data_IF_669596148811
#
_entry.id   IF_669596148811
#
_cell.length_a   1.000
_cell.length_b   1.000
_cell.length_c   1.000
_cell.angle_alpha   90.00
_cell.angle_beta   90.00
_cell.angle_gamma   90.00
#
_symmetry.space_group_name_H-M   'P 1'
#
loop_
_entity.id
_entity.type
_entity.pdbx_description
1 polymer ?
#
# COMPACT_ATOMS: atom_id res chain seq x y z
N UNK A 1 -4.78 -12.78 -12.29
CA UNK A 1 -3.84 -13.49 -11.18
C UNK A 1 -4.15 -13.23 -9.90
N UNK A 2 -3.61 -13.86 -9.04
CA UNK A 2 -3.67 -13.92 -7.56
C UNK A 2 -2.03 -13.18 -7.37
N UNK A 3 -2.49 -11.61 -6.58
CA UNK A 3 -1.64 -10.43 -6.19
C UNK A 3 -0.90 -11.03 -5.11
N UNK A 4 -1.27 -10.99 -4.01
CA UNK A 4 -1.57 -11.69 -2.75
C UNK A 4 -1.71 -12.82 -2.15
N UNK A 5 -1.67 -13.61 -2.33
CA UNK A 5 -1.98 -15.05 -1.32
C UNK A 5 -2.39 -15.10 0.13
N UNK A 6 -1.61 -14.14 0.86
CA UNK A 6 -2.12 -14.34 1.99
C UNK A 6 -3.42 -14.00 2.53
N UNK A 7 -3.74 -12.74 1.75
CA UNK A 7 -5.15 -12.25 1.49
C UNK A 7 -6.23 -12.89 0.29
N UNK A 8 -5.51 -13.11 -0.58
CA UNK A 8 -6.35 -14.26 -1.50
C UNK A 8 -6.71 -12.70 -2.55
N UNK A 9 -5.56 -11.96 -2.54
CA UNK A 9 -6.33 -10.95 -3.62
C UNK A 9 -5.64 -10.49 -4.65
N UNK A 10 -6.62 -10.91 -6.01
CA UNK A 10 -6.81 -11.15 -7.14
C UNK A 10 -6.16 -9.75 -7.78
N UNK A 11 -5.60 -9.28 -9.28
CA UNK A 11 -5.26 -8.11 -9.98
C UNK A 11 -6.49 -7.69 -10.60
N UNK A 12 -7.71 -8.51 -10.48
CA UNK A 12 -8.77 -7.65 -10.69
C UNK A 12 -9.92 -6.98 -9.97
N UNK A 13 -9.26 -7.94 -8.52
CA UNK A 13 -9.67 -7.20 -7.31
C UNK A 13 -9.18 -5.63 -6.78
N UNK A 14 -7.91 -5.51 -7.04
CA UNK A 14 -7.16 -4.25 -7.42
C UNK A 14 -7.46 -3.47 -8.03
N UNK A 15 -7.82 -3.76 -9.60
CA UNK A 15 -8.16 -2.67 -9.94
C UNK A 15 -9.63 -2.31 -9.82
N UNK A 16 -11.00 -3.26 -9.80
CA UNK A 16 -11.99 -2.84 -8.83
C UNK A 16 -11.78 -2.03 -7.48
N UNK A 17 -11.17 -1.88 -6.90
CA UNK A 17 -10.78 -1.38 -5.80
C UNK A 17 -10.59 0.06 -6.17
N UNK A 18 -9.56 0.14 -7.14
CA UNK A 18 -9.28 1.68 -7.91
C UNK A 18 -10.16 2.50 -8.69
N UNK A 19 -11.18 1.45 -9.42
CA UNK A 19 -12.41 1.99 -10.01
C UNK A 19 -13.19 2.54 -8.82
N UNK A 20 -13.20 2.32 -7.63
CA UNK A 20 -14.42 2.73 -6.80
C UNK A 20 -13.49 3.57 -5.88
N UNK A 21 -12.70 4.00 -6.52
CA UNK A 21 -11.85 5.56 -6.29
C UNK A 21 -10.54 5.71 -5.59
N UNK A 22 -10.34 4.72 -4.77
CA UNK A 22 -8.79 4.08 -4.30
C UNK A 22 -7.91 4.66 -5.28
N UNK A 23 -7.05 5.43 -4.51
CA UNK A 23 -5.98 6.49 -5.36
C UNK A 23 -4.35 6.15 -4.59
N UNK A 24 -4.52 5.80 -3.47
CA UNK A 24 -2.91 5.87 -2.97
C UNK A 24 -2.98 4.14 -2.52
N UNK A 25 -1.24 3.62 -2.17
CA UNK A 25 -1.15 2.09 -1.58
C UNK A 25 -1.67 2.26 -0.06
N UNK A 26 -2.00 2.91 0.17
CA UNK A 26 -2.12 3.09 2.06
C UNK A 26 -3.48 2.91 2.07
N UNK A 27 -4.36 3.50 1.05
CA UNK A 27 -6.07 2.80 1.45
C UNK A 27 -6.01 1.70 0.98
N UNK A 28 -5.45 1.41 -0.38
CA UNK A 28 -5.30 -0.14 -0.73
C UNK A 28 -4.95 -1.23 -0.06
N UNK A 29 -3.93 -1.05 0.70
CA UNK A 29 -3.34 -1.27 2.30
C UNK A 29 -4.55 -1.94 2.79
N UNK A 30 -5.37 -0.80 3.79
CA UNK A 30 -6.50 -0.53 4.20
C UNK A 30 -7.63 -1.50 4.15
N UNK A 31 -7.83 -1.34 2.43
CA UNK A 31 -9.01 -1.87 2.60
C UNK A 31 -8.87 -3.17 1.86
N UNK A 32 -7.94 -3.82 1.38
CA UNK A 32 -7.50 -5.00 0.47
C UNK A 32 -6.76 -5.97 2.08
N UNK A 33 -6.16 -5.40 2.97
CA UNK A 33 -4.88 -6.26 3.74
C UNK A 33 -3.28 -6.43 2.88
N UNK A 34 -3.64 -5.75 1.77
CA UNK A 34 -1.95 -6.04 0.76
C UNK A 34 -0.61 -5.64 1.61
N UNK A 35 0.18 -6.27 1.65
CA UNK A 35 1.60 -6.45 1.95
C UNK A 35 1.40 -6.25 3.65
N UNK A 36 0.19 -6.43 4.41
CA UNK A 36 -0.22 -6.36 5.82
C UNK A 36 0.53 -7.74 6.12
N UNK A 37 0.89 -9.27 5.70
CA UNK A 37 1.18 -10.42 6.19
C UNK A 37 2.68 -10.30 6.23
N UNK A 38 2.93 -11.18 4.65
CA UNK A 38 3.91 -11.40 4.37
C UNK A 38 5.35 -10.21 3.94
N UNK A 39 4.70 -9.11 3.57
CA UNK A 39 5.09 -7.96 2.55
C UNK A 39 5.37 -8.14 1.36
N UNK A 40 5.58 -9.51 1.02
CA UNK A 40 6.16 -10.23 -1.04
C UNK A 40 5.53 -9.39 -1.78
N UNK A 41 3.77 -8.97 -1.81
CA UNK A 41 3.33 -8.76 -3.00
C UNK A 41 3.40 -7.25 -2.99
N UNK A 42 4.29 -6.46 -2.23
CA UNK A 42 4.06 -4.85 -2.24
C UNK A 42 4.21 -4.43 -3.64
N UNK A 43 5.38 -4.87 -4.13
CA UNK A 43 5.58 -4.12 -5.51
C UNK A 43 4.86 -4.67 -6.55
N UNK A 44 4.43 -6.37 -6.84
CA UNK A 44 3.45 -6.54 -7.50
C UNK A 44 2.08 -5.80 -7.28
N UNK A 45 1.69 -5.40 -6.41
CA UNK A 45 0.62 -4.42 -6.03
C UNK A 45 0.48 -3.08 -6.98
N UNK A 46 2.29 -2.69 -6.26
CA UNK A 46 2.21 -1.50 -6.99
C UNK A 46 2.45 -0.85 -8.18
N UNK A 47 2.79 -2.17 -9.11
CA UNK A 47 2.87 -2.69 -10.62
C UNK A 47 1.52 -2.54 -10.90
N UNK A 48 0.48 -2.85 -10.41
CA UNK A 48 -1.05 -3.34 -10.87
C UNK A 48 -2.02 -1.75 -10.71
N UNK A 49 -1.00 -0.53 -9.93
CA UNK A 49 -1.24 0.62 -9.42
C UNK A 49 -1.06 1.41 -10.75
N UNK A 50 0.34 1.47 -10.90
CA UNK A 50 1.24 2.16 -11.76
C UNK A 50 0.52 1.59 -13.43
N UNK A 51 0.08 0.65 -13.80
CA UNK A 51 -0.50 0.15 -15.06
C UNK A 51 -2.33 0.24 -14.81
N UNK A 52 -2.57 0.93 -13.99
CA UNK A 52 -3.92 1.20 -13.81
C UNK A 52 -4.45 2.58 -13.96
N UNK A 53 -2.78 3.29 -14.17
CA UNK A 53 -2.93 5.24 -14.09
C UNK A 53 -2.72 5.76 -12.87
N UNK A 54 -2.58 5.02 -11.54
CA UNK A 54 -3.00 5.47 -10.17
C UNK A 54 -1.35 6.09 -9.37
N UNK A 55 -0.48 6.21 -10.34
CA UNK A 55 0.77 6.91 -10.48
C UNK A 55 1.04 7.77 -10.70
N UNK A 56 0.78 8.59 -12.08
CA UNK A 56 1.43 9.21 -12.98
C UNK A 56 1.18 10.79 -13.42
N UNK A 57 0.25 10.94 -12.66
CA UNK A 57 -0.61 12.60 -13.25
C UNK A 57 -1.45 13.02 -12.31
N UNK A 58 -1.57 12.77 -10.92
CA UNK A 58 -2.83 13.41 -9.67
C UNK A 58 -2.20 13.73 -8.77
N UNK A 59 -1.14 13.18 -8.31
CA UNK A 59 -0.06 13.99 -6.89
C UNK A 59 0.52 15.21 -7.34
N UNK A 60 0.57 16.49 -7.50
CA UNK A 60 1.39 17.71 -7.61
C UNK A 60 1.60 17.37 -6.28
N UNK A 61 2.11 16.85 -5.71
CA UNK A 61 2.64 16.88 -4.25
C UNK A 61 3.74 15.86 -4.04
N UNK A 62 5.04 17.21 -3.60
CA UNK A 62 6.49 16.29 -3.74
C UNK A 62 6.35 15.13 -2.32
N UNK A 63 6.32 13.93 -2.30
CA UNK A 63 6.51 13.08 -1.61
C UNK A 63 7.78 13.63 -0.18
N UNK A 64 7.36 14.51 0.58
CA UNK A 64 8.09 14.64 2.03
C UNK A 64 7.70 13.63 2.42
N UNK A 65 8.13 12.54 2.85
CA UNK A 65 9.06 11.48 3.10
C UNK A 65 9.46 12.25 4.92
N UNK A 66 8.21 12.55 5.50
CA UNK A 66 8.95 13.13 6.93
C UNK A 66 8.74 12.16 7.78
N UNK A 67 10.23 11.34 7.97
CA UNK A 67 10.74 10.76 9.24
C UNK A 67 10.46 11.37 10.69
N UNK A 68 9.18 11.06 11.14
CA UNK A 68 8.81 11.75 12.53
C UNK A 68 10.32 10.67 13.39
N UNK A 69 11.36 11.07 14.29
CA UNK A 69 11.98 10.72 14.98
C UNK A 69 11.17 9.89 15.76
N UNK A 70 11.20 8.66 16.34
CA UNK A 70 10.48 7.78 17.13
C UNK A 70 11.63 7.81 18.49
N UNK A 71 11.17 8.32 19.67
CA UNK A 71 11.85 8.70 21.13
C UNK A 71 11.43 6.99 21.78
N UNK A 72 12.53 6.49 21.77
CA UNK A 72 12.29 5.37 22.84
C UNK A 72 12.47 6.31 24.52
N UNK A 73 12.03 6.07 24.80
CA UNK A 73 11.66 6.18 26.46
C UNK A 73 12.65 4.82 27.28
N UNK A 74 13.42 5.02 27.85
CA UNK A 74 13.89 3.77 28.14
C UNK A 74 13.02 2.96 29.48
N UNK A 75 12.82 2.09 29.36
CA UNK A 75 11.82 1.21 30.48
C UNK A 75 13.20 0.27 31.42
N UNK A 76 13.01 1.16 32.51
CA UNK A 76 13.98 0.76 33.66
C UNK A 76 12.93 -0.40 34.35
N UNK A 77 13.83 -1.57 34.14
CA UNK A 77 13.40 -2.58 34.71
C UNK A 77 13.60 -2.70 35.87
N UNK A 78 12.46 -2.78 37.44
CA UNK A 78 13.04 -2.76 38.66
C UNK A 78 12.93 -4.24 39.02
#
# INVERSE_FOLDING_TARGET
>A
MIVCVCKSVSDRKIRATIAEGVDSFDELQFELGVAMCCGKCEESVRDVMAQSGVCASRCGVEHHTQAAPVTFYERKAA
#
